data_IF_666757160603
#
_entry.id   IF_666757160603
#
_cell.length_a   1.000
_cell.length_b   1.000
_cell.length_c   1.000
_cell.angle_alpha   90.00
_cell.angle_beta   90.00
_cell.angle_gamma   90.00
#
_symmetry.space_group_name_H-M   'P 1'
#
loop_
_entity.id
_entity.type
_entity.pdbx_description
1 polymer ?
#
# COMPACT_ATOMS: atom_id res chain seq x y z
N UNK A 1 16.10 -2.08 10.86
CA UNK A 1 14.98 -2.65 10.35
C UNK A 1 15.46 -4.05 9.30
N UNK A 2 14.68 -4.83 10.23
CA UNK A 2 14.75 -6.23 9.57
C UNK A 2 13.66 -6.73 8.83
N UNK A 3 12.64 -6.42 9.37
CA UNK A 3 12.17 -6.76 8.56
C UNK A 3 10.45 -5.91 8.00
N UNK A 4 9.87 -6.20 6.25
CA UNK A 4 8.96 -5.35 6.18
C UNK A 4 8.03 -6.29 5.49
N UNK A 5 6.91 -5.53 5.53
CA UNK A 5 5.51 -6.00 5.10
C UNK A 5 5.29 -4.77 3.25
N UNK A 6 5.33 -5.38 2.37
CA UNK A 6 5.09 -4.50 1.16
C UNK A 6 3.94 -5.18 0.75
N UNK A 7 2.93 -4.08 0.53
CA UNK A 7 1.61 -4.23 -0.29
C UNK A 7 1.53 -3.67 -1.39
N UNK A 8 1.02 -4.57 -2.85
CA UNK A 8 1.23 -4.26 -4.09
C UNK A 8 3.17 -4.61 -4.47
N UNK A 9 3.83 -5.47 -3.72
CA UNK A 9 4.56 -5.85 -3.92
C UNK A 9 4.74 -6.62 -5.40
N UNK A 10 3.68 -6.98 -6.18
CA UNK A 10 4.23 -7.91 -7.54
C UNK A 10 3.55 -6.52 -8.76
N UNK A 11 3.71 -5.37 -8.14
CA UNK A 11 3.54 -3.99 -9.33
C UNK A 11 5.11 -3.74 -9.23
N UNK A 12 4.82 -3.12 -10.26
CA UNK A 12 6.37 -2.09 -10.91
C UNK A 12 7.13 -1.48 -9.74
N UNK A 13 6.53 -0.52 -8.57
CA UNK A 13 7.35 0.04 -7.94
C UNK A 13 7.78 -1.08 -6.98
N UNK A 14 6.35 -2.37 -6.34
CA UNK A 14 6.37 -2.73 -5.28
C UNK A 14 7.76 -4.07 -5.49
N UNK A 15 7.91 -4.54 -6.98
CA UNK A 15 9.31 -5.49 -7.16
C UNK A 15 10.71 -4.38 -6.98
N UNK A 16 10.68 -3.54 -7.40
CA UNK A 16 11.75 -2.28 -7.35
C UNK A 16 12.03 -2.21 -6.13
N UNK A 17 11.45 -2.29 -5.14
CA UNK A 17 11.25 -1.86 -3.64
C UNK A 17 11.79 -3.06 -2.95
N UNK A 18 11.39 -4.20 -3.21
CA UNK A 18 11.55 -5.49 -2.99
C UNK A 18 13.16 -5.90 -3.23
N UNK A 19 13.83 -5.16 -4.02
CA UNK A 19 14.97 -6.10 -4.78
C UNK A 19 16.00 -5.23 -3.99
N UNK A 20 15.50 -3.94 -3.65
CA UNK A 20 16.35 -3.35 -3.00
C UNK A 20 16.80 -2.99 -1.32
N UNK A 21 15.63 -3.90 -0.47
CA UNK A 21 15.47 -4.41 0.94
C UNK A 21 16.09 -5.30 0.70
N UNK A 22 15.96 -6.47 -0.10
CA UNK A 22 16.98 -7.71 -0.09
C UNK A 22 17.97 -7.39 -0.35
N UNK A 23 18.54 -6.29 -0.99
CA UNK A 23 20.23 -6.02 -1.02
C UNK A 23 21.03 -5.18 0.17
N UNK A 24 19.84 -5.02 0.95
CA UNK A 24 20.10 -4.39 2.51
C UNK A 24 19.99 -5.42 3.77
N UNK A 25 19.44 -6.75 3.38
CA UNK A 25 19.38 -7.94 4.36
C UNK A 25 18.26 -7.60 4.69
N UNK A 26 17.08 -7.17 4.48
CA UNK A 26 15.77 -6.91 5.03
C UNK A 26 14.80 -8.05 4.81
N UNK A 27 14.33 -8.88 5.27
CA UNK A 27 13.46 -9.81 5.50
C UNK A 27 12.42 -9.04 4.80
N UNK A 28 11.34 -9.96 3.54
CA UNK A 28 10.00 -8.99 3.24
C UNK A 28 9.12 -10.26 2.79
N UNK A 29 8.46 -10.07 3.62
CA UNK A 29 6.48 -10.11 2.92
C UNK A 29 6.23 -9.51 2.02
N UNK A 30 5.39 -9.97 1.05
CA UNK A 30 4.29 -9.03 0.07
C UNK A 30 2.81 -9.77 0.20
N UNK A 31 2.00 -8.68 0.46
CA UNK A 31 0.69 -9.05 0.24
C UNK A 31 0.17 -8.47 -1.48
N UNK A 32 -0.63 -9.04 -2.62
CA UNK A 32 -0.58 -8.91 -3.62
C UNK A 32 -1.81 -9.85 -4.25
N UNK A 33 -3.09 -9.33 -4.64
CA UNK A 33 -4.02 -9.92 -5.31
C UNK A 33 -3.49 -10.38 -6.75
N UNK A 34 -2.68 -9.73 -7.59
CA UNK A 34 -2.09 -9.74 -8.69
C UNK A 34 -3.19 -9.19 -9.82
N UNK A 35 -4.38 -8.11 -9.11
CA UNK A 35 -5.38 -7.45 -10.05
C UNK A 35 -4.63 -6.36 -11.53
N UNK A 36 -2.91 -6.08 -10.88
CA UNK A 36 -2.67 -5.26 -11.72
C UNK A 36 -0.88 -5.68 -11.70
N UNK A 37 -0.70 -6.12 -10.88
CA UNK A 37 0.44 -7.15 -10.85
C UNK A 37 0.34 -8.22 -11.28
N UNK A 38 1.79 -9.24 -10.96
CA UNK A 38 2.51 -10.34 -12.33
C UNK A 38 2.87 -11.83 -11.23
N UNK A 39 2.81 -12.34 -10.97
CA UNK A 39 3.18 -13.66 -10.55
C UNK A 39 4.98 -13.97 -11.29
N UNK A 40 5.14 -13.36 -12.65
CA UNK A 40 6.32 -13.00 -13.04
C UNK A 40 7.01 -12.43 -12.50
N UNK A 41 6.57 -11.36 -11.63
CA UNK A 41 7.60 -10.44 -11.32
C UNK A 41 7.81 -10.93 -9.45
N UNK A 42 7.59 -11.78 -9.08
CA UNK A 42 8.22 -12.38 -8.30
C UNK A 42 9.03 -12.93 -7.98
N UNK A 43 9.79 -12.31 -6.50
CA UNK A 43 11.15 -12.25 -6.47
C UNK A 43 11.63 -13.42 -5.30
N UNK A 44 12.65 -14.46 -5.68
CA UNK A 44 13.41 -15.73 -4.81
C UNK A 44 13.43 -15.01 -3.40
N UNK A 45 12.72 -16.01 -3.15
CA UNK A 45 13.65 -15.43 -1.05
C UNK A 45 12.38 -14.94 0.01
N UNK A 46 11.08 -13.71 -1.19
CA UNK A 46 10.74 -12.95 -0.86
C UNK A 46 8.97 -14.11 -0.47
N UNK A 47 8.02 -14.19 0.72
CA UNK A 47 6.97 -14.85 1.01
C UNK A 47 5.91 -13.76 0.06
N UNK A 48 5.15 -14.49 -0.71
CA UNK A 48 4.09 -13.93 -1.24
C UNK A 48 2.63 -14.68 -0.61
N UNK A 49 1.90 -13.30 -0.14
CA UNK A 49 0.68 -13.83 0.27
C UNK A 49 -0.44 -13.06 -0.95
N UNK A 50 -1.14 -14.47 -1.64
CA UNK A 50 -2.25 -13.96 -2.34
C UNK A 50 -3.39 -13.67 -1.58
N UNK A 51 -3.83 -12.25 -1.41
CA UNK A 51 -5.07 -12.11 -1.03
C UNK A 51 -5.20 -10.22 -1.24
N UNK A 52 -6.52 -9.70 -0.92
CA UNK A 52 -6.92 -8.15 -1.28
C UNK A 52 -6.28 -7.88 -0.24
N UNK A 53 -6.37 -6.49 -0.42
CA UNK A 53 -5.58 -5.50 0.56
C UNK A 53 -6.64 -5.19 1.81
N UNK A 54 -7.99 -5.51 1.86
CA UNK A 54 -8.81 -5.53 2.69
C UNK A 54 -8.55 -6.63 3.74
N UNK A 55 -8.23 -8.17 2.99
CA UNK A 55 -7.57 -9.19 4.06
C UNK A 55 -5.91 -8.85 5.37
N UNK A 56 -5.82 -7.56 5.04
CA UNK A 56 -4.63 -7.01 5.67
C UNK A 56 -4.29 -7.80 7.16
N UNK A 57 -5.07 -7.76 7.54
CA UNK A 57 -5.96 -8.65 9.25
C UNK A 57 -5.48 -10.02 9.45
N UNK A 58 -5.53 -10.58 8.32
CA UNK A 58 -5.17 -12.37 7.77
C UNK A 58 -4.00 -12.98 8.36
N UNK A 59 -3.11 -11.81 7.92
CA UNK A 59 -1.32 -11.90 7.68
C UNK A 59 -1.07 -12.77 9.11
N UNK A 60 -1.12 -13.50 9.47
CA UNK A 60 -0.43 -14.51 10.72
C UNK A 60 1.06 -14.60 10.94
N UNK A 61 1.38 -12.94 10.82
CA UNK A 61 3.25 -12.34 11.23
C UNK A 61 2.91 -11.12 11.44
N UNK A 62 3.54 -10.86 12.69
CA UNK A 62 3.55 -9.55 13.26
C UNK A 62 4.72 -9.16 13.98
N UNK A 63 6.16 -9.90 13.22
CA UNK A 63 7.14 -8.96 13.28
C UNK A 63 7.67 -7.65 12.46
N UNK A 64 6.89 -7.13 11.93
CA UNK A 64 7.16 -6.28 10.59
C UNK A 64 7.62 -4.70 11.36
N UNK A 65 8.66 -4.03 11.15
CA UNK A 65 8.94 -3.32 11.75
C UNK A 65 8.41 -1.77 11.03
N UNK A 66 8.38 -2.12 9.45
CA UNK A 66 7.92 -1.07 8.08
C UNK A 66 6.73 -1.77 7.88
N UNK A 67 5.64 -1.31 7.14
CA UNK A 67 5.07 -1.49 6.03
C UNK A 67 4.88 -0.30 4.70
N UNK A 68 5.23 -0.79 3.84
CA UNK A 68 5.50 -0.13 2.92
C UNK A 68 3.95 -0.29 2.09
N UNK A 69 2.97 0.64 1.86
CA UNK A 69 1.81 0.59 1.43
C UNK A 69 1.82 1.01 -0.03
N UNK A 70 1.76 0.00 -0.82
CA UNK A 70 1.93 0.64 -2.41
C UNK A 70 0.99 -0.29 -3.31
N UNK A 71 -0.33 -1.01 -2.69
CA UNK A 71 -1.58 -1.57 -3.16
C UNK A 71 -2.34 -0.27 -3.61
N UNK A 72 -2.58 -0.28 -4.72
CA UNK A 72 -3.71 0.64 -5.38
C UNK A 72 -3.62 0.09 -6.69
N UNK A 73 -5.18 0.75 -7.02
CA UNK A 73 -5.58 1.27 -8.06
C UNK A 73 -4.75 2.14 -9.00
N UNK A 74 -4.01 2.26 -9.62
CA UNK A 74 -2.83 3.12 -9.99
C UNK A 74 -2.66 3.92 -11.08
N UNK A 75 -4.01 3.53 -11.67
CA UNK A 75 -4.12 4.27 -13.67
C UNK A 75 -4.99 5.19 -13.17
N UNK A 76 -5.21 6.39 -14.07
CA UNK A 76 -6.40 7.40 -14.26
C UNK A 76 -7.31 6.60 -14.97
N UNK A 77 -7.34 5.85 -16.57
CA UNK A 77 -8.34 5.26 -17.30
C UNK A 77 -9.24 4.32 -16.31
N UNK A 78 -8.51 3.35 -15.93
CA UNK A 78 -9.37 2.52 -14.97
C UNK A 78 -10.46 3.19 -14.25
N UNK A 79 -9.95 3.79 -13.31
CA UNK A 79 -10.31 4.66 -12.18
C UNK A 79 -12.22 5.43 -13.39
N UNK A 80 -12.01 5.73 -14.25
CA UNK A 80 -13.24 6.31 -14.62
C UNK A 80 -14.04 5.10 -14.77
N UNK A 81 -13.28 3.81 -15.45
CA UNK A 81 -14.42 2.75 -16.04
C UNK A 81 -14.80 1.52 -14.80
N UNK A 82 -14.15 2.07 -13.59
CA UNK A 82 -14.56 1.32 -12.64
C UNK A 82 -13.99 2.27 -11.10
N UNK A 83 -15.04 3.36 -11.01
CA UNK A 83 -14.60 4.18 -10.18
C UNK A 83 -15.22 3.65 -8.27
N UNK A 84 -16.21 2.71 -8.09
CA UNK A 84 -16.47 1.69 -7.39
C UNK A 84 -15.03 1.27 -6.60
N UNK A 85 -14.28 0.62 -7.54
CA UNK A 85 -13.26 -0.20 -7.23
C UNK A 85 -12.02 0.67 -6.71
N UNK A 86 -11.67 1.94 -7.34
CA UNK A 86 -10.91 2.99 -7.33
C UNK A 86 -11.08 3.29 -5.70
N UNK A 87 -12.52 3.35 -5.24
CA UNK A 87 -12.60 3.50 -3.87
C UNK A 87 -12.44 2.16 -2.89
N UNK A 88 -12.61 1.60 -3.12
CA UNK A 88 -12.71 0.30 -2.66
C UNK A 88 -10.80 0.00 -2.45
N UNK A 89 -10.26 -0.02 -3.07
CA UNK A 89 -9.10 -0.31 -2.70
C UNK A 89 -8.29 1.14 -2.47
N UNK A 90 -8.23 2.21 -2.73
CA UNK A 90 -7.49 3.06 -2.89
C UNK A 90 -8.15 3.89 -1.45
N UNK A 91 -9.02 4.00 -0.75
CA UNK A 91 -9.74 4.39 0.33
C UNK A 91 -9.97 3.48 1.54
N UNK A 92 -10.66 2.48 1.08
CA UNK A 92 -11.00 1.23 2.19
C UNK A 92 -9.84 0.48 2.99
N UNK A 93 -9.78 0.14 1.27
CA UNK A 93 -8.19 -0.83 1.74
C UNK A 93 -7.30 -0.03 2.43
N UNK A 94 -7.06 1.74 1.89
CA UNK A 94 -5.67 2.15 2.93
C UNK A 94 -6.52 2.62 4.37
N UNK A 95 -7.74 2.31 4.90
CA UNK A 95 -8.01 2.95 5.98
C UNK A 95 -7.69 1.39 6.65
N UNK A 96 -7.76 0.42 6.30
CA UNK A 96 -7.49 -1.11 6.35
C UNK A 96 -6.04 -0.97 7.02
N UNK A 97 -5.30 -0.68 6.31
CA UNK A 97 -4.07 -1.08 6.32
C UNK A 97 -3.30 -0.08 7.34
N UNK A 98 -3.88 0.81 7.41
CA UNK A 98 -4.13 1.99 8.78
C UNK A 98 -4.09 1.71 10.18
N UNK A 99 -5.79 0.74 10.32
CA UNK A 99 -6.42 0.06 11.37
C UNK A 99 -5.38 -0.64 11.64
N UNK A 100 -4.73 -1.77 10.72
CA UNK A 100 -3.99 -3.04 10.96
C UNK A 100 -2.46 -2.45 11.55
N UNK A 101 -2.24 -1.53 11.03
CA UNK A 101 -0.98 -0.63 10.95
C UNK A 101 -0.90 -0.04 12.63
N UNK A 102 -2.04 0.59 13.15
CA UNK A 102 -2.23 0.92 14.53
C UNK A 102 -2.33 -0.01 15.69
N UNK A 103 -3.34 -1.47 14.92
CA UNK A 103 -2.96 -2.17 15.92
C UNK A 103 -1.62 -3.18 16.57
N UNK A 104 -1.07 -3.36 15.45
CA UNK A 104 0.68 -3.33 15.73
C UNK A 104 1.61 -2.49 16.00
N UNK A 105 1.09 -2.15 16.48
CA UNK A 105 2.04 -0.51 16.58
C UNK A 105 3.41 -0.24 15.33
N UNK A 106 3.14 -0.35 13.87
CA UNK A 106 3.91 -0.79 12.79
C UNK A 106 4.33 0.88 12.05
N UNK A 107 5.30 1.34 12.04
CA UNK A 107 5.63 2.50 10.69
C UNK A 107 4.93 2.23 9.50
N UNK A 108 4.06 2.81 8.81
CA UNK A 108 3.58 3.21 7.45
C UNK A 108 4.88 4.05 6.72
N UNK A 109 4.92 3.87 5.25
CA UNK A 109 5.27 4.90 4.27
C UNK A 109 3.84 4.23 3.29
N UNK A 110 3.74 5.31 2.84
CA UNK A 110 2.40 5.38 1.79
C UNK A 110 2.46 5.83 0.78
N UNK A 111 2.41 5.16 0.03
CA UNK A 111 2.72 5.89 -1.27
C UNK A 111 1.27 7.04 -1.95
N UNK A 112 2.02 8.26 -1.93
CA UNK A 112 1.26 9.44 -2.56
C UNK A 112 1.58 9.54 -3.78
N UNK A 113 0.56 10.32 -4.28
CA UNK A 113 0.86 10.77 -5.57
C UNK A 113 1.02 12.34 -5.91
N UNK A 114 1.57 12.88 -7.28
CA UNK A 114 1.44 13.79 -7.83
C UNK A 114 0.04 14.76 -8.22
N UNK A 115 -0.54 13.91 -8.61
CA UNK A 115 -2.41 14.49 -8.42
C UNK A 115 -2.37 14.97 -7.53
N UNK A 116 -1.82 15.85 -6.20
CA UNK A 116 -2.31 16.67 -5.23
C UNK A 116 -2.20 17.77 -5.55
N UNK A 117 -1.11 18.08 -6.71
CA UNK A 117 -1.27 19.20 -6.95
C UNK A 117 -2.44 19.64 -8.31
N UNK A 118 -3.38 18.70 -8.80
CA UNK A 118 -4.17 18.98 -9.37
C UNK A 118 -5.42 18.84 -8.52
N UNK A 119 -6.81 19.47 -9.44
CA UNK A 119 -8.02 19.47 -8.66
C UNK A 119 -8.10 17.72 -8.13
N UNK A 120 -8.36 17.48 -6.97
CA UNK A 120 -8.86 15.91 -6.68
C UNK A 120 -10.15 15.41 -7.47
N UNK A 121 -11.09 16.52 -8.25
CA UNK A 121 -12.75 16.34 -8.50
C UNK A 121 -12.14 15.76 -10.78
N UNK A 122 -11.15 16.00 -11.10
CA UNK A 122 -10.14 15.87 -11.91
C UNK A 122 -10.49 13.83 -12.53
N UNK A 123 -10.25 13.54 -11.73
CA UNK A 123 -10.61 12.07 -12.05
C UNK A 123 -10.83 11.28 -10.63
N UNK A 124 -11.89 9.84 -10.61
CA UNK A 124 -11.61 8.85 -9.41
C UNK A 124 -10.69 8.87 -8.67
N UNK A 125 -9.42 8.32 -9.86
CA UNK A 125 -8.20 8.21 -8.89
C UNK A 125 -7.68 9.44 -8.30
N UNK A 126 -7.47 10.30 -8.94
CA UNK A 126 -7.23 11.11 -8.15
C UNK A 126 -7.50 11.76 -6.95
N UNK A 127 -8.70 11.94 -6.70
CA UNK A 127 -10.04 12.17 -5.85
C UNK A 127 -9.48 10.97 -4.65
N UNK A 128 -9.38 9.54 -4.85
CA UNK A 128 -9.05 8.38 -3.91
C UNK A 128 -7.21 8.83 -3.65
N UNK A 129 -6.81 8.57 -4.16
CA UNK A 129 -5.27 9.17 -3.45
C UNK A 129 -5.42 10.39 -2.78
N UNK A 130 -6.09 11.08 -2.94
CA UNK A 130 -6.10 12.54 -1.85
C UNK A 130 -7.18 11.93 -1.02
N UNK A 131 -7.81 11.60 -0.77
CA UNK A 131 -8.50 10.63 0.52
C UNK A 131 -7.77 9.70 1.21
N UNK A 132 -6.88 8.98 0.56
CA UNK A 132 -5.97 7.92 0.89
C UNK A 132 -5.10 8.68 2.09
N UNK A 133 -4.04 9.70 1.27
CA UNK A 133 -3.34 10.98 2.47
C UNK A 133 -4.24 11.38 3.41
N UNK A 134 -5.48 11.81 3.02
CA UNK A 134 -6.38 12.47 4.44
C UNK A 134 -5.99 11.61 5.14
N UNK A 135 -6.34 10.07 5.59
CA UNK A 135 -6.85 9.10 6.01
C UNK A 135 -5.31 9.30 6.77
N UNK A 136 -4.61 9.09 6.19
CA UNK A 136 -2.84 8.65 6.86
C UNK A 136 -2.37 9.90 7.73
N UNK A 137 -2.72 11.03 7.51
CA UNK A 137 -3.12 12.25 8.23
C UNK A 137 -3.74 12.38 9.33
N UNK A 138 -5.05 11.55 8.99
CA UNK A 138 -6.59 11.31 10.33
C UNK A 138 -5.74 10.17 11.46
N UNK A 139 -5.48 9.11 10.34
CA UNK A 139 -4.17 8.36 11.36
C UNK A 139 -3.52 8.92 12.60
N UNK A 140 -2.71 9.63 11.82
CA UNK A 140 -1.36 10.43 12.27
C UNK A 140 -1.61 11.06 13.09
N UNK A 141 -2.54 12.20 13.06
CA UNK A 141 -2.93 13.13 14.03
C UNK A 141 -3.80 12.34 15.22
N UNK A 142 -4.81 11.81 15.23
CA UNK A 142 -5.67 11.47 16.38
C UNK A 142 -5.70 9.80 17.19
N UNK A 143 -4.87 8.98 16.11
CA UNK A 143 -4.25 7.48 16.82
C UNK A 143 -3.37 7.65 17.17
N UNK A 144 -2.17 8.67 16.52
CA UNK A 144 -0.78 8.15 16.77
C UNK A 144 0.02 7.58 16.02
N UNK A 145 -0.65 7.08 14.75
CA UNK A 145 0.22 6.05 14.15
C UNK A 145 1.51 6.63 13.04
N UNK A 146 2.82 5.88 13.36
CA UNK A 146 3.83 6.19 12.51
C UNK A 146 3.86 6.65 11.00
N UNK A 147 2.80 7.57 10.76
CA UNK A 147 3.39 7.33 9.19
C UNK A 147 3.59 8.57 8.37
N UNK A 148 4.42 8.28 7.62
CA UNK A 148 5.27 8.68 6.03
C UNK A 148 4.41 8.74 5.14
N UNK A 149 4.27 10.03 4.05
CA UNK A 149 3.55 9.95 2.49
C UNK A 149 5.06 10.29 1.82
N UNK A 150 5.10 9.03 1.02
CA UNK A 150 6.42 9.29 -0.17
C UNK A 150 5.61 9.67 -1.36
N UNK A 151 6.27 10.71 -2.08
CA UNK A 151 5.83 11.40 -3.53
C UNK A 151 6.99 11.09 -4.53
#
# INVERSE_FOLDING_TARGET
MNKALVTGGAGFIGTNLIKCLLKKDVQVVSIDDYSSGSKQNEIAGVKYIEKDIEEIFSINDDDFDICFHLAAQSRVQPSFENPLESVRINVTGTTRVMEWAKHNNIKVIYAGSSSKHHDPSDSPYAMTKFLGEEICKLYKKSFNVNVEIAR
#
